data_IF_450993713254
#
_entry.id   IF_450993713254
#
_cell.length_a   1.000
_cell.length_b   1.000
_cell.length_c   1.000
_cell.angle_alpha   90.00
_cell.angle_beta   90.00
_cell.angle_gamma   90.00
#
_symmetry.space_group_name_H-M   'P 1'
#
loop_
_entity.id
_entity.type
_entity.pdbx_description
1 polymer ?
#
# COMPACT_ATOMS: atom_id res chain seq x y z
N UNK A 1 15.89 2.35 -20.41
CA UNK A 1 15.70 3.04 -19.25
C UNK A 1 14.42 3.41 -19.69
N UNK A 2 13.42 2.82 -19.02
CA UNK A 2 12.11 2.93 -19.90
C UNK A 2 11.10 3.67 -18.33
N UNK A 3 10.98 5.04 -19.01
CA UNK A 3 10.12 5.90 -18.20
C UNK A 3 9.37 5.15 -16.46
N UNK A 4 9.83 5.90 -15.95
CA UNK A 4 9.37 6.68 -14.61
C UNK A 4 8.39 6.40 -14.32
N UNK A 5 7.12 6.01 -15.17
CA UNK A 5 6.12 5.85 -14.19
C UNK A 5 5.24 4.98 -13.93
N UNK A 6 4.90 4.20 -12.84
CA UNK A 6 3.63 3.69 -12.04
C UNK A 6 4.09 3.56 -10.62
N UNK A 7 2.92 3.67 -10.19
CA UNK A 7 2.62 4.35 -8.87
C UNK A 7 1.79 3.50 -7.64
N UNK A 8 2.50 3.27 -6.44
CA UNK A 8 1.96 2.71 -5.58
C UNK A 8 0.93 2.34 -4.92
N UNK A 9 -0.30 1.32 -5.09
CA UNK A 9 -1.71 1.51 -4.91
C UNK A 9 -2.41 1.83 -3.31
N UNK A 10 -1.89 1.18 -2.53
CA UNK A 10 -2.32 1.54 -1.27
C UNK A 10 -1.61 2.39 -0.77
N UNK A 11 -0.46 3.37 -0.59
CA UNK A 11 -0.21 4.69 -0.48
C UNK A 11 -0.95 5.53 -1.66
N UNK A 12 -1.13 5.13 -2.58
CA UNK A 12 -1.89 5.98 -3.42
C UNK A 12 -3.11 6.24 -3.24
N UNK A 13 -4.37 5.40 -3.00
CA UNK A 13 -5.55 5.67 -2.50
C UNK A 13 -5.54 7.00 -1.65
N UNK A 14 -4.39 6.93 -0.69
CA UNK A 14 -4.34 8.35 0.58
C UNK A 14 -3.63 9.09 -0.05
N UNK A 15 -2.70 9.27 -0.95
CA UNK A 15 -1.49 10.07 -1.80
C UNK A 15 -2.22 10.79 -2.73
N UNK A 16 -3.57 10.17 -3.32
CA UNK A 16 -4.45 10.84 -4.32
C UNK A 16 -5.26 11.67 -3.68
N UNK A 17 -5.73 11.62 -2.47
CA UNK A 17 -6.20 12.97 -1.48
C UNK A 17 -4.98 13.96 -1.20
N UNK A 18 -3.63 13.96 -1.27
CA UNK A 18 -2.70 14.28 -0.68
C UNK A 18 -1.58 15.16 -1.97
N UNK A 19 -1.53 14.98 -3.22
CA UNK A 19 -1.16 15.06 -4.32
C UNK A 19 0.18 14.35 -4.37
N UNK A 20 0.45 13.13 -3.51
CA UNK A 20 2.15 12.61 -2.75
C UNK A 20 2.80 11.94 -3.45
N UNK A 21 3.29 12.53 -4.72
CA UNK A 21 4.02 10.85 -5.10
C UNK A 21 5.35 10.54 -4.23
N UNK A 22 5.25 8.98 -4.15
CA UNK A 22 6.43 8.64 -3.72
C UNK A 22 7.76 9.11 -4.09
N UNK A 23 8.70 8.96 -3.43
CA UNK A 23 10.01 10.10 -3.74
C UNK A 23 10.89 8.47 -4.49
N UNK A 24 11.30 8.68 -5.17
CA UNK A 24 12.61 7.46 -5.66
C UNK A 24 13.29 6.48 -5.02
N UNK A 25 13.31 7.48 -3.64
CA UNK A 25 14.09 6.66 -2.51
C UNK A 25 13.22 5.64 -1.89
N UNK A 26 11.48 6.01 -1.83
CA UNK A 26 11.17 5.33 -0.78
C UNK A 26 10.34 4.19 -2.33
N UNK A 27 10.33 4.40 -3.22
CA UNK A 27 9.59 3.45 -4.31
C UNK A 27 10.73 2.20 -4.43
N UNK A 28 12.40 2.34 -4.44
CA UNK A 28 13.10 1.95 -4.47
C UNK A 28 13.37 0.95 -3.13
N UNK A 29 13.41 1.41 -2.14
CA UNK A 29 12.85 0.63 -0.93
C UNK A 29 11.92 -0.38 -0.43
N UNK A 30 10.62 0.61 -1.22
CA UNK A 30 9.36 -1.48 -1.11
C UNK A 30 9.54 -2.09 -2.77
N UNK A 31 10.14 -1.43 -3.37
CA UNK A 31 10.57 -2.40 -4.48
C UNK A 31 11.49 -3.53 -3.64
N UNK A 32 12.75 -3.05 -3.04
CA UNK A 32 13.46 -4.58 -2.38
C UNK A 32 12.69 -4.99 -1.91
N UNK A 33 12.22 -4.75 -0.74
CA UNK A 33 11.17 -5.53 -0.02
C UNK A 33 9.97 -6.29 -0.91
N UNK A 34 9.62 -6.30 -2.23
CA UNK A 34 8.80 -6.73 -2.34
C UNK A 34 9.61 -7.91 -3.77
N UNK A 35 10.82 -7.51 -3.86
CA UNK A 35 12.11 -8.67 -4.34
C UNK A 35 12.19 -9.88 -3.71
N UNK A 36 11.88 -9.45 -2.22
CA UNK A 36 12.74 -10.03 -1.22
C UNK A 36 11.19 -11.00 -0.30
N UNK A 37 10.15 -10.56 -0.55
CA UNK A 37 9.19 -11.34 -0.47
C UNK A 37 8.43 -12.08 -1.59
N UNK A 38 8.68 -11.87 -2.78
CA UNK A 38 9.00 -13.08 -3.96
C UNK A 38 9.46 -14.10 -3.49
N UNK A 39 10.69 -13.81 -3.79
CA UNK A 39 11.62 -14.88 -3.17
C UNK A 39 11.59 -15.66 -2.36
N UNK A 40 10.83 -14.98 -0.74
CA UNK A 40 10.45 -15.64 0.26
C UNK A 40 9.29 -16.95 0.56
N UNK A 41 8.56 -16.36 -0.81
CA UNK A 41 7.31 -17.27 -0.92
C UNK A 41 6.99 -18.10 -2.59
N UNK A 42 8.73 -18.05 -3.69
CA UNK A 42 8.93 -18.89 -4.61
C UNK A 42 7.35 -18.12 -6.04
N UNK A 43 7.49 -17.00 -5.51
CA UNK A 43 6.29 -15.95 -6.35
C UNK A 43 6.51 -16.51 -8.41
N UNK A 44 6.31 -16.97 -8.42
CA UNK A 44 6.58 -16.71 -10.35
C UNK A 44 6.78 -15.52 -10.45
N UNK A 45 7.90 -15.11 -11.46
CA UNK A 45 8.26 -13.25 -12.42
C UNK A 45 6.97 -13.09 -12.57
N UNK A 46 5.92 -13.98 -13.45
CA UNK A 46 4.88 -13.84 -14.24
C UNK A 46 3.72 -12.80 -13.78
N UNK A 47 3.41 -13.03 -11.94
CA UNK A 47 2.66 -12.74 -11.46
C UNK A 47 2.46 -11.24 -11.13
N UNK A 48 3.33 -10.29 -11.72
CA UNK A 48 3.60 -8.90 -11.39
C UNK A 48 2.86 -8.35 -10.10
N UNK A 49 3.41 -9.49 -9.22
CA UNK A 49 2.70 -8.84 -7.95
C UNK A 49 2.37 -6.91 -7.42
N UNK A 50 3.98 -6.38 -7.57
CA UNK A 50 3.86 -5.28 -7.21
C UNK A 50 3.24 -4.34 -8.40
N UNK A 51 3.07 -4.32 -9.34
CA UNK A 51 2.20 -4.07 -10.49
C UNK A 51 0.78 -3.80 -10.07
N UNK A 52 0.28 -4.66 -9.59
CA UNK A 52 -1.24 -5.33 -9.19
C UNK A 52 -1.26 -4.06 -8.08
N UNK A 53 -0.35 -4.69 -7.20
CA UNK A 53 -0.67 -3.73 -5.73
C UNK A 53 0.01 -1.92 -6.16
N UNK A 54 0.15 -1.64 -7.02
CA UNK A 54 0.37 -0.49 -7.78
C UNK A 54 -0.94 0.35 -8.35
N UNK A 55 -1.91 -0.57 -9.18
CA UNK A 55 -2.72 -0.10 -9.61
C UNK A 55 -3.55 -0.56 -8.71
N UNK A 56 -3.89 -1.07 -7.47
CA UNK A 56 -5.10 -1.79 -6.46
C UNK A 56 -5.89 -2.36 -7.38
N UNK A 57 -5.11 -3.39 -8.51
CA UNK A 57 -6.14 -3.64 -9.45
C UNK A 57 -6.27 -5.36 -8.14
N UNK A 58 -7.52 -5.87 -7.85
CA UNK A 58 -8.01 -6.52 -7.12
C UNK A 58 -7.86 -8.07 -7.98
N UNK A 59 -7.30 -7.83 -9.51
CA UNK A 59 -7.85 -8.66 -10.06
C UNK A 59 -7.11 -10.31 -10.10
N UNK A 60 -5.62 -10.26 -9.56
CA UNK A 60 -4.82 -11.00 -8.94
C UNK A 60 -4.89 -11.34 -7.47
N UNK A 61 -5.97 -10.63 -6.51
CA UNK A 61 -5.90 -11.06 -5.66
C UNK A 61 -6.19 -12.26 -4.60
N UNK A 62 -5.70 -13.16 -5.14
CA UNK A 62 -5.58 -14.37 -4.74
C UNK A 62 -5.05 -14.43 -3.15
N UNK A 63 -5.38 -15.34 -2.46
CA UNK A 63 -4.56 -15.55 -1.20
C UNK A 63 -2.98 -15.38 -1.07
N UNK A 64 -1.88 -16.01 -2.38
CA UNK A 64 -0.71 -15.42 -2.14
C UNK A 64 0.05 -13.94 -2.67
N UNK A 65 -0.96 -13.57 -3.20
CA UNK A 65 -1.06 -12.06 -2.99
C UNK A 65 -1.09 -10.98 -1.71
N UNK A 66 -2.18 -11.62 -1.23
CA UNK A 66 -1.81 -10.59 0.56
C UNK A 66 -0.81 -11.42 0.95
N UNK A 67 -0.72 -12.32 0.91
CA UNK A 67 0.59 -13.28 1.80
C UNK A 67 2.10 -12.53 1.32
N UNK A 68 1.84 -12.10 0.00
CA UNK A 68 2.92 -11.13 -0.14
C UNK A 68 3.58 -9.76 0.56
N UNK A 69 2.21 -9.06 0.26
CA UNK A 69 1.28 -7.82 0.62
C UNK A 69 2.02 -7.52 1.79
N UNK A 70 1.25 -8.59 2.79
CA UNK A 70 1.63 -8.74 4.37
C UNK A 70 3.06 -8.86 5.16
N UNK A 71 3.90 -9.35 4.08
CA UNK A 71 5.43 -9.52 4.16
C UNK A 71 6.25 -8.01 3.79
N UNK A 72 5.96 -7.43 3.09
CA UNK A 72 6.04 -5.82 2.48
C UNK A 72 5.78 -5.30 3.32
N UNK A 73 4.84 -5.04 3.86
CA UNK A 73 4.41 -4.16 5.17
C UNK A 73 5.47 -3.85 5.93
N UNK A 74 5.21 -6.04 7.08
CA UNK A 74 6.24 -6.02 7.79
C UNK A 74 7.61 -5.86 7.29
N UNK A 75 8.45 -5.98 6.54
CA UNK A 75 9.70 -5.64 5.84
C UNK A 75 10.04 -3.88 6.48
N UNK A 76 8.84 -3.03 5.44
CA UNK A 76 8.23 -1.70 5.78
C UNK A 76 8.40 -1.24 6.96
N UNK A 77 8.24 -1.88 8.27
CA UNK A 77 7.66 -2.08 9.44
C UNK A 77 6.09 -0.89 9.68
N UNK A 78 5.50 -0.92 8.67
CA UNK A 78 4.21 -0.31 8.17
C UNK A 78 3.33 -1.30 9.11
N UNK A 79 3.48 -2.91 9.19
CA UNK A 79 2.77 -3.84 10.41
C UNK A 79 3.05 -4.25 11.18
N UNK A 80 2.45 -4.34 12.67
CA UNK A 80 2.98 -5.43 13.47
C UNK A 80 2.71 -6.94 13.45
N UNK A 81 3.32 -7.88 13.92
CA UNK A 81 3.06 -9.60 13.63
C UNK A 81 1.89 -9.77 13.95
N UNK A 82 1.14 -9.09 14.01
CA UNK A 82 -0.98 -9.76 13.80
C UNK A 82 -1.20 -9.05 13.05
N UNK A 83 -0.39 -8.30 11.56
CA UNK A 83 -1.19 -7.19 10.79
C UNK A 83 -2.15 -6.00 11.04
N UNK A 84 -1.37 -5.77 12.19
CA UNK A 84 -2.30 -4.22 12.62
C UNK A 84 -1.10 -2.95 12.09
N UNK A 85 -1.68 -2.20 11.30
CA UNK A 85 -0.97 -1.31 10.43
C UNK A 85 -0.57 0.01 11.91
N UNK A 86 1.04 0.15 11.91
CA UNK A 86 1.43 0.88 13.07
C UNK A 86 1.86 2.07 12.08
N UNK A 87 0.72 3.48 11.90
CA UNK A 87 0.27 4.33 11.53
C UNK A 87 1.32 5.26 11.23
N UNK A 88 1.80 5.38 12.61
CA UNK A 88 3.17 6.47 12.58
C UNK A 88 4.32 6.51 11.66
N UNK A 89 4.94 4.92 11.83
CA UNK A 89 5.66 4.44 10.95
C UNK A 89 5.60 4.88 9.19
N UNK A 90 4.24 4.49 8.73
CA UNK A 90 3.76 4.68 8.15
C UNK A 90 3.84 6.49 7.48
N UNK A 91 3.35 7.03 8.47
CA UNK A 91 3.24 8.67 8.52
C UNK A 91 4.59 9.32 8.33
N UNK A 92 5.81 8.61 8.63
CA UNK A 92 7.57 8.62 8.70
C UNK A 92 7.69 9.13 7.50
N UNK A 93 7.37 6.87 7.32
CA UNK A 93 8.00 6.97 5.93
C UNK A 93 7.53 8.14 4.58
N UNK A 94 6.01 8.33 5.01
CA UNK A 94 5.42 9.33 4.06
C UNK A 94 6.04 10.44 4.16
N UNK A 95 6.50 11.08 5.34
CA UNK A 95 7.26 12.96 5.84
C UNK A 95 8.03 13.52 4.59
N UNK A 96 8.88 12.44 3.93
CA UNK A 96 9.68 12.79 3.34
C UNK A 96 8.76 13.74 1.84
N UNK A 97 8.47 15.14 2.07
CA UNK A 97 8.01 15.22 0.71
C UNK A 97 6.68 15.36 0.90
N UNK A 98 5.66 15.17 1.91
CA UNK A 98 4.27 15.03 1.34
C UNK A 98 3.80 15.82 2.67
N UNK A 99 2.81 16.33 2.33
CA UNK A 99 1.69 16.68 3.18
C UNK A 99 0.94 15.39 3.80
N UNK A 100 1.67 14.98 4.82
CA UNK A 100 0.86 13.68 5.81
C UNK A 100 -0.77 13.95 6.73
N UNK A 101 -1.09 15.28 6.81
CA UNK A 101 -1.88 15.88 8.08
C UNK A 101 -3.25 15.29 7.46
N UNK A 102 -3.56 14.80 6.93
CA UNK A 102 -4.89 13.87 6.52
C UNK A 102 -4.73 12.24 6.32
N UNK A 103 -3.75 12.08 6.36
CA UNK A 103 -3.97 10.71 6.12
C UNK A 103 -4.16 10.02 7.20
N UNK A 104 -3.64 10.32 8.89
CA UNK A 104 -4.06 9.29 10.09
C UNK A 104 -5.91 9.17 9.77
N UNK A 105 -6.27 10.01 9.63
CA UNK A 105 -7.58 10.09 10.01
C UNK A 105 -8.58 8.92 8.61
N UNK A 106 -7.82 9.24 7.60
CA UNK A 106 -8.00 8.34 6.51
C UNK A 106 -7.99 7.15 6.37
N UNK A 107 -6.47 6.63 6.32
CA UNK A 107 -6.01 5.11 7.07
C UNK A 107 -7.17 4.80 8.15
N UNK A 108 -7.52 4.81 9.34
CA UNK A 108 -8.50 4.77 10.06
C UNK A 108 -9.33 3.81 10.03
N UNK A 109 -10.31 4.80 8.90
CA UNK A 109 -11.44 4.76 8.29
C UNK A 109 -11.26 2.91 7.63
N UNK A 110 -10.16 2.66 7.28
CA UNK A 110 -9.52 1.31 6.02
C UNK A 110 -9.13 0.13 6.97
N UNK A 111 -8.83 0.79 8.74
CA UNK A 111 -7.79 -0.73 9.47
C UNK A 111 -8.76 -1.46 9.80
N UNK A 112 -8.87 -2.93 9.68
CA UNK A 112 -9.53 -4.02 10.43
C UNK A 112 -9.27 -4.15 11.63
N UNK A 113 -9.39 -4.59 12.46
CA UNK A 113 -8.70 -4.78 13.80
C UNK A 113 -8.93 -6.25 14.09
N UNK A 114 -9.78 -7.14 12.73
CA UNK A 114 -10.23 -8.62 13.29
C UNK A 114 -10.10 -9.26 12.17
N UNK A 115 -9.70 -10.37 12.28
CA UNK A 115 -9.06 -11.29 11.22
C UNK A 115 -7.85 -11.54 11.34
N UNK A 116 -7.30 -12.56 10.22
CA UNK A 116 -5.93 -12.66 10.17
C UNK A 116 -5.42 -11.48 9.25
N UNK A 117 -3.84 -11.76 9.50
CA UNK A 117 -3.05 -10.21 8.76
C UNK A 117 -3.30 -9.97 7.27
N UNK A 118 -3.41 -11.36 6.32
CA UNK A 118 -3.62 -10.97 5.03
C UNK A 118 -5.46 -10.73 4.82
N UNK A 119 -6.02 -10.94 6.10
CA UNK A 119 -7.71 -10.78 5.59
C UNK A 119 -7.66 -8.90 5.91
N UNK A 120 -6.93 -8.49 7.04
CA UNK A 120 -6.98 -7.19 7.41
C UNK A 120 -6.45 -6.66 6.41
N UNK A 121 -5.19 -6.79 5.80
CA UNK A 121 -4.22 -6.62 4.86
C UNK A 121 -5.44 -6.63 3.53
N UNK A 122 -6.75 -8.03 3.00
CA UNK A 122 -7.79 -7.47 2.16
C UNK A 122 -8.72 -6.13 2.48
N UNK A 123 -9.16 -6.40 3.67
CA UNK A 123 -9.65 -5.40 3.93
C UNK A 123 -9.35 -3.94 3.66
N UNK A 124 -8.19 -3.72 4.40
CA UNK A 124 -7.34 -2.13 3.94
C UNK A 124 -7.36 -2.12 2.33
N UNK A 125 -6.91 -2.65 1.66
CA UNK A 125 -6.81 -2.78 0.30
C UNK A 125 -8.32 -2.69 -1.10
N UNK A 126 -9.06 -2.87 -0.16
CA UNK A 126 -10.66 -3.14 -0.40
C UNK A 126 -11.28 -1.88 0.05
N UNK A 127 -10.65 -1.06 1.25
CA UNK A 127 -11.67 -0.03 1.65
C UNK A 127 -10.60 1.24 0.60
N UNK A 128 -9.17 1.04 0.31
CA UNK A 128 -8.37 2.00 -0.25
C UNK A 128 -8.95 2.05 -1.52
N UNK A 129 -9.36 0.91 -2.38
CA UNK A 129 -9.57 1.01 -3.68
C UNK A 129 -10.96 1.81 -4.03
N UNK A 130 -11.87 1.29 -3.22
CA UNK A 130 -13.29 2.26 -3.36
C UNK A 130 -12.68 3.52 -3.00
N UNK A 131 -12.14 4.24 -2.07
CA UNK A 131 -11.71 6.00 -1.65
C UNK A 131 -11.24 6.20 -2.99
N UNK A 132 -10.43 5.41 -3.38
CA UNK A 132 -9.76 5.96 -4.96
C UNK A 132 -10.62 5.77 -5.98
N UNK A 133 -12.03 5.36 -6.46
CA UNK A 133 -12.93 5.18 -7.17
C UNK A 133 -13.96 6.24 -6.69
N UNK A 134 -13.72 6.83 -5.70
CA UNK A 134 -14.79 7.46 -5.25
C UNK A 134 -14.56 9.06 -6.06
N UNK A 135 -15.89 9.68 -7.11
CA UNK A 135 -15.65 11.02 -7.42
C UNK A 135 -15.33 11.69 -6.21
N UNK A 136 -14.18 12.84 -7.11
CA UNK A 136 -13.49 14.19 -5.50
C UNK A 136 -14.81 14.78 -6.04
N UNK A 137 -15.32 14.56 -4.60
CA UNK A 137 -16.61 15.37 -4.31
C UNK A 137 -15.88 16.52 -3.60
N UNK A 138 -16.00 18.00 -4.86
CA UNK A 138 -15.59 19.15 -4.39
C UNK A 138 -16.09 19.27 -3.14
N UNK A 139 -15.58 19.82 -2.14
CA UNK A 139 -15.78 20.77 -1.19
C UNK A 139 -14.93 20.18 0.16
N UNK A 140 -13.39 21.33 -0.09
CA UNK A 140 -12.82 21.69 1.13
C UNK A 140 -12.21 22.81 0.06
N UNK A 141 -13.00 23.72 0.81
CA UNK A 141 -12.67 25.25 1.10
C UNK A 141 -11.68 25.84 2.06
#
# INVERSE_FOLDING_TARGET
MSKFRIMFGILFALILYCQAFLTRTQLLKLHTHFEQCNAEFNVSSNLHFEEHAEHLDLSLAGPMFFKVLVCVHRRANFTDVNGDLIVPNMVEFLREDHNVSGFPAQISKCVSHTGSPEEKMRALYTCASKLSSSPRNETFF
#
